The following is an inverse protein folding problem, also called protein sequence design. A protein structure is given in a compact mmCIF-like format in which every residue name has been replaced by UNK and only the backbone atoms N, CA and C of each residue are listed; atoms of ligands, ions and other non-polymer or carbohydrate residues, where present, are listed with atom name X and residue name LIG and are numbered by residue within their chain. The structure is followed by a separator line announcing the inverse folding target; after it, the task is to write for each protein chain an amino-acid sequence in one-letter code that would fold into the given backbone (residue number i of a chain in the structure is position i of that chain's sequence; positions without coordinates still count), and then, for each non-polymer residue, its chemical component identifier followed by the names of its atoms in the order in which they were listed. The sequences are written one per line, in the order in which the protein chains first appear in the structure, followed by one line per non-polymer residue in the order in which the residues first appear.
data_IF_191678412529
#
_entry.id   IF_191678412529
#
_cell.length_a   1.000
_cell.length_b   1.000
_cell.length_c   1.000
_cell.angle_alpha   90.00
_cell.angle_beta   90.00
_cell.angle_gamma   90.00
#
_symmetry.space_group_name_H-M   'P 1'
#
loop_
_entity.id
_entity.type
_entity.pdbx_description
1 polymer ?
#
# COMPACT_ATOMS: atom_id res chain seq x y z
N UNK A 1 23.54 -17.31 -6.05
CA UNK A 1 24.52 -16.95 -5.45
C UNK A 1 25.08 -15.30 -5.29
N UNK A 2 24.31 -14.67 -4.92
CA UNK A 2 24.76 -13.30 -4.33
C UNK A 2 24.41 -12.69 -2.98
N UNK A 3 23.65 -13.45 -2.06
CA UNK A 3 23.60 -13.39 -0.69
C UNK A 3 24.26 -13.57 -0.10
N UNK A 4 25.63 -13.97 -0.15
CA UNK A 4 26.73 -15.07 0.81
C UNK A 4 28.17 -13.67 0.21
N UNK A 5 28.19 -12.90 0.70
CA UNK A 5 29.36 -11.62 1.11
C UNK A 5 29.23 -10.76 1.87
N UNK A 6 29.33 -10.96 2.94
CA UNK A 6 30.03 -10.04 4.22
C UNK A 6 29.64 -8.94 4.41
N UNK A 7 28.83 -8.47 5.60
CA UNK A 7 29.03 -7.09 6.31
C UNK A 7 29.46 -6.21 5.97
N UNK A 8 29.34 -4.86 5.66
CA UNK A 8 30.34 -3.43 5.65
C UNK A 8 29.30 -2.66 5.85
N UNK A 9 29.00 -1.26 6.61
CA UNK A 9 28.39 -0.39 6.54
C UNK A 9 28.43 0.20 5.94
N UNK A 10 27.14 0.95 4.72
CA UNK A 10 27.21 1.55 3.88
C UNK A 10 26.28 1.12 2.69
N UNK A 11 25.62 1.11 2.80
CA UNK A 11 24.59 0.95 1.38
C UNK A 11 25.15 1.91 0.77
N UNK A 12 25.87 1.47 -0.44
CA UNK A 12 25.81 2.60 -1.72
C UNK A 12 25.02 1.62 -2.47
N UNK A 13 24.05 1.95 -2.98
CA UNK A 13 23.47 1.83 -4.29
C UNK A 13 23.86 1.98 -5.02
N UNK A 14 24.72 0.59 -5.31
CA UNK A 14 25.42 -0.01 -6.67
C UNK A 14 24.11 -0.41 -8.14
N UNK A 15 23.78 0.56 -8.88
CA UNK A 15 23.89 0.46 -9.91
C UNK A 15 24.62 -0.86 -10.72
N UNK A 16 23.86 -2.11 -10.70
CA UNK A 16 24.68 -3.01 -11.42
C UNK A 16 23.96 -2.82 -13.23
N UNK A 17 25.10 -2.91 -14.08
CA UNK A 17 24.40 -2.73 -15.70
C UNK A 17 23.64 -4.06 -15.75
N UNK A 18 22.67 -3.84 -17.08
CA UNK A 18 22.39 -5.10 -17.55
C UNK A 18 20.53 -5.76 -16.69
N UNK A 19 20.54 -5.31 -15.62
CA UNK A 19 19.32 -5.98 -14.72
C UNK A 19 18.50 -4.40 -14.58
N UNK A 20 17.35 -4.29 -14.91
CA UNK A 20 16.63 -3.48 -14.62
C UNK A 20 16.07 -3.45 -13.36
N UNK A 21 16.89 -3.09 -12.07
CA UNK A 21 16.28 -3.16 -10.84
C UNK A 21 14.99 -1.77 -11.07
N UNK A 22 13.79 -2.03 -11.49
CA UNK A 22 12.91 -0.94 -11.62
C UNK A 22 12.51 -0.41 -10.06
N UNK A 23 13.03 0.98 -9.36
CA UNK A 23 12.91 1.44 -8.31
C UNK A 23 11.53 2.36 -8.06
N UNK A 24 10.53 1.59 -7.09
CA UNK A 24 9.31 2.22 -7.23
C UNK A 24 9.08 3.52 -5.90
N UNK A 25 8.02 4.36 -6.26
CA UNK A 25 7.91 5.32 -5.84
C UNK A 25 6.64 5.19 -4.83
N UNK A 26 7.13 5.23 -3.07
CA UNK A 26 5.84 5.07 -2.23
C UNK A 26 5.59 6.19 -1.68
N UNK A 27 4.03 7.03 -1.68
CA UNK A 27 4.25 8.75 -0.80
C UNK A 27 3.37 8.30 0.30
N UNK A 28 3.55 8.61 1.34
CA UNK A 28 3.16 8.32 2.46
C UNK A 28 2.28 9.68 3.29
N UNK A 29 1.32 9.62 3.44
CA UNK A 29 0.54 10.92 3.49
C UNK A 29 0.21 10.99 5.22
N UNK A 30 -0.28 12.36 5.37
CA UNK A 30 -0.90 12.77 7.09
C UNK A 30 -2.33 12.77 6.64
N UNK A 31 -3.06 12.99 8.11
CA UNK A 31 -4.33 13.78 8.02
C UNK A 31 -4.75 14.90 7.21
N UNK A 32 -3.74 16.00 6.95
CA UNK A 32 -4.04 17.03 6.90
C UNK A 32 -4.68 17.21 5.74
N UNK A 33 -5.73 18.49 5.68
CA UNK A 33 -6.24 18.58 4.54
C UNK A 33 -5.29 19.48 3.16
N UNK A 34 -5.53 19.07 2.01
CA UNK A 34 -4.68 19.91 1.00
C UNK A 34 -4.93 20.90 1.29
N UNK A 35 -3.95 22.23 1.58
CA UNK A 35 -4.67 23.86 2.26
C UNK A 35 -4.81 24.05 0.43
N UNK A 36 -6.23 24.46 0.52
CA UNK A 36 -6.72 25.46 -0.68
C UNK A 36 -5.65 26.72 -0.47
N UNK A 37 -5.07 26.68 -1.92
CA UNK A 37 -4.30 27.58 -2.08
C UNK A 37 -5.27 29.18 -1.90
N UNK A 38 -5.11 29.94 -0.92
CA UNK A 38 -4.97 31.21 -1.02
C UNK A 38 -3.84 32.06 0.54
N UNK A 39 -3.10 32.34 -0.24
CA UNK A 39 -2.72 34.01 0.87
C UNK A 39 -2.37 33.51 2.40
N UNK A 40 -1.47 34.47 2.40
CA UNK A 40 -0.93 35.30 3.61
C UNK A 40 -0.31 34.25 5.34
N UNK A 41 1.23 34.72 5.52
CA UNK A 41 2.19 34.39 6.14
C UNK A 41 1.88 34.91 7.32
N UNK A 42 1.61 34.58 8.70
CA UNK A 42 1.74 34.98 9.84
C UNK A 42 2.09 33.80 11.03
N UNK A 43 3.06 33.99 11.59
CA UNK A 43 3.64 33.35 12.64
C UNK A 43 2.75 33.21 13.85
N UNK A 44 3.53 32.44 15.18
CA UNK A 44 2.56 31.30 15.67
C UNK A 44 2.14 31.85 17.30
N UNK A 45 0.93 30.92 17.60
CA UNK A 45 0.24 31.07 19.39
C UNK A 45 0.40 29.53 19.86
N UNK A 46 0.69 29.36 21.00
CA UNK A 46 0.76 28.10 21.38
C UNK A 46 -0.27 28.00 22.23
N UNK A 47 -1.01 26.95 22.58
CA UNK A 47 -1.60 26.05 23.65
C UNK A 47 -1.92 24.65 23.28
N UNK A 48 -1.74 23.78 24.19
CA UNK A 48 -2.34 22.89 24.52
C UNK A 48 -3.88 22.38 25.37
N UNK A 49 -4.31 21.64 24.51
CA UNK A 49 -4.96 21.08 26.03
C UNK A 49 -5.03 19.40 26.19
N UNK A 50 -4.79 19.06 27.57
CA UNK A 50 -5.37 18.13 28.31
C UNK A 50 -5.72 16.73 27.15
N UNK A 51 -5.64 15.30 27.73
CA UNK A 51 -5.92 13.69 27.29
C UNK A 51 -7.13 13.65 28.04
N UNK A 52 -7.76 13.30 27.26
CA UNK A 52 -9.24 12.35 27.85
C UNK A 52 -8.49 10.82 27.95
N UNK A 53 -9.18 9.76 28.64
CA UNK A 53 -9.33 8.44 29.18
C UNK A 53 -10.07 7.87 27.76
N UNK A 54 -9.24 6.41 27.36
CA UNK A 54 -9.26 5.53 26.79
C UNK A 54 -10.50 4.46 26.66
N UNK A 55 -11.24 4.56 25.66
CA UNK A 55 -12.44 3.99 25.54
C UNK A 55 -11.88 2.35 24.91
N UNK A 56 -12.53 1.35 25.60
CA UNK A 56 -11.74 -0.09 25.02
C UNK A 56 -11.78 -0.55 23.78
N UNK A 57 -11.00 -0.95 22.98
CA UNK A 57 -11.46 -1.49 21.66
C UNK A 57 -12.58 -2.43 21.61
N UNK A 58 -13.43 -2.57 20.09
CA UNK A 58 -14.31 -3.50 19.95
C UNK A 58 -14.13 -4.66 19.68
N UNK A 59 -15.06 -5.69 19.77
CA UNK A 59 -14.98 -7.25 19.52
C UNK A 59 -14.90 -7.38 17.90
N UNK A 60 -14.06 -8.48 18.00
CA UNK A 60 -13.45 -9.04 16.24
C UNK A 60 -14.95 -9.31 15.74
N UNK A 61 -15.26 -9.37 14.33
CA UNK A 61 -16.13 -9.65 13.81
C UNK A 61 -16.00 -11.20 14.00
N UNK A 62 -17.52 -11.70 14.02
CA UNK A 62 -17.48 -13.43 13.64
C UNK A 62 -17.07 -14.07 12.39
N UNK A 63 -16.85 -15.03 12.11
CA UNK A 63 -16.27 -15.86 11.67
C UNK A 63 -17.25 -16.57 10.63
N UNK A 64 -17.49 -15.89 9.18
CA UNK A 64 -18.37 -16.16 8.24
C UNK A 64 -18.46 -17.56 7.39
N UNK A 65 -19.67 -18.07 7.88
CA UNK A 65 -19.68 -19.64 7.42
C UNK A 65 -20.93 -19.30 6.10
N UNK A 66 -20.59 -20.30 5.54
CA UNK A 66 -21.27 -20.22 4.13
C UNK A 66 -22.49 -20.40 3.86
N UNK A 67 -23.40 -19.66 3.22
CA UNK A 67 -24.74 -20.29 2.05
C UNK A 67 -25.70 -19.84 2.61
N UNK A 68 -26.55 -19.15 1.71
CA UNK A 68 -27.54 -18.84 1.29
C UNK A 68 -28.30 -18.82 0.02
N UNK A 69 -29.42 -19.55 -0.57
CA UNK A 69 -29.82 -20.13 -1.39
C UNK A 69 -31.12 -19.20 -1.68
N UNK A 70 -31.58 -18.63 -2.86
CA UNK A 70 -32.73 -18.59 -3.15
C UNK A 70 -33.99 -17.32 -3.01
N UNK A 71 -34.10 -16.34 -3.98
CA UNK A 71 -35.10 -15.92 -4.35
C UNK A 71 -35.37 -14.54 -4.03
N UNK A 72 -35.24 -13.64 -5.36
CA UNK A 72 -35.90 -12.39 -5.25
C UNK A 72 -36.06 -11.39 -6.51
N UNK A 73 -37.13 -11.01 -7.10
CA UNK A 73 -37.41 -10.38 -8.34
C UNK A 73 -37.43 -8.76 -7.59
N UNK A 74 -36.22 -8.21 -7.75
CA UNK A 74 -36.01 -6.66 -7.41
C UNK A 74 -34.91 -6.25 -7.73
N UNK A 75 -34.38 -5.46 -8.89
CA UNK A 75 -32.93 -4.79 -8.83
C UNK A 75 -33.26 -3.75 -8.61
N UNK A 76 -32.56 -3.52 -7.29
CA UNK A 76 -32.46 -2.69 -6.39
C UNK A 76 -30.71 -2.64 -6.51
N UNK A 77 -30.36 -1.60 -7.48
CA UNK A 77 -28.97 -0.97 -8.02
C UNK A 77 -27.97 -1.55 -6.38
N UNK A 78 -27.62 -2.90 -6.00
CA UNK A 78 -26.53 -3.10 -4.65
C UNK A 78 -25.65 -2.12 -5.95
N UNK A 79 -25.28 -1.36 -5.06
CA UNK A 79 -23.71 -0.65 -4.84
C UNK A 79 -22.45 -1.54 -4.92
N UNK A 80 -22.41 -2.66 -5.60
CA UNK A 80 -21.51 -3.61 -5.66
C UNK A 80 -19.95 -3.46 -5.56
N UNK A 81 -19.19 -3.48 -4.11
CA UNK A 81 -18.32 -3.37 -3.85
C UNK A 81 -17.18 -4.05 -4.73
N UNK A 82 -16.36 -3.14 -5.97
CA UNK A 82 -15.24 -4.29 -6.88
C UNK A 82 -13.99 -4.69 -6.46
N UNK A 83 -13.42 -5.88 -6.42
CA UNK A 83 -12.14 -5.68 -5.75
C UNK A 83 -11.35 -6.47 -7.03
N UNK A 84 -9.96 -6.08 -6.87
CA UNK A 84 -9.03 -6.70 -7.71
C UNK A 84 -8.43 -7.74 -7.28
N UNK A 85 -8.47 -9.14 -7.31
CA UNK A 85 -7.98 -9.75 -7.18
C UNK A 85 -6.59 -9.82 -6.49
N UNK A 86 -5.60 -10.33 -6.15
CA UNK A 86 -4.23 -10.53 -5.80
C UNK A 86 -3.75 -11.83 -6.94
N UNK A 87 -3.81 -11.63 -8.36
CA UNK A 87 -3.17 -12.16 -9.36
C UNK A 87 -1.73 -12.49 -9.63
N UNK A 88 -0.95 -12.02 -8.68
CA UNK A 88 0.19 -12.89 -8.55
C UNK A 88 0.82 -13.91 -7.68
N UNK A 89 -0.03 -13.68 -6.65
CA UNK A 89 0.21 -14.24 -4.89
C UNK A 89 0.21 -15.69 -6.01
N UNK A 90 1.19 -16.62 -5.18
CA UNK A 90 1.37 -17.90 -5.52
C UNK A 90 2.68 -18.17 -6.65
N UNK A 91 2.93 -17.14 -7.58
CA UNK A 91 3.88 -16.83 -8.34
C UNK A 91 5.06 -15.75 -8.38
N UNK A 92 4.60 -14.76 -7.82
CA UNK A 92 5.59 -13.92 -7.11
C UNK A 92 5.94 -13.40 -5.88
N UNK A 93 4.97 -13.95 -5.29
CA UNK A 93 5.58 -13.56 -3.59
C UNK A 93 4.13 -15.41 -3.26
N UNK A 94 4.32 -15.57 -2.12
CA UNK A 94 3.57 -16.85 -1.27
C UNK A 94 1.80 -16.20 -1.21
N UNK A 95 1.47 -17.23 -1.43
CA UNK A 95 -0.59 -17.23 -1.59
C UNK A 95 -0.89 -17.14 -0.22
N UNK A 96 -0.24 -17.91 0.73
CA UNK A 96 -0.06 -18.12 1.89
C UNK A 96 -0.22 -17.29 3.17
N UNK A 97 -1.37 -16.76 3.28
CA UNK A 97 -1.21 -15.26 3.87
C UNK A 97 -0.18 -15.59 5.59
N UNK A 98 -0.44 -16.33 6.49
CA UNK A 98 0.49 -16.73 7.77
C UNK A 98 2.34 -17.10 7.09
N UNK A 99 2.20 -17.85 5.95
CA UNK A 99 3.17 -17.90 5.67
C UNK A 99 3.93 -16.66 4.89
N UNK A 100 3.19 -16.08 4.06
CA UNK A 100 3.50 -14.43 3.49
C UNK A 100 4.18 -13.18 4.80
N UNK A 101 3.34 -13.98 6.04
CA UNK A 101 3.26 -12.71 6.99
C UNK A 101 4.47 -12.79 7.40
N UNK A 102 4.62 -14.59 8.36
CA UNK A 102 6.47 -14.61 8.54
C UNK A 102 6.84 -14.24 7.96
N UNK A 103 7.05 -14.52 6.89
CA UNK A 103 8.24 -14.29 5.65
C UNK A 103 8.57 -12.33 5.75
N UNK A 104 7.92 -11.69 5.57
CA UNK A 104 8.12 -10.36 5.64
C UNK A 104 8.26 -9.70 7.12
N UNK A 105 7.70 -10.25 8.44
CA UNK A 105 8.33 -10.02 9.83
C UNK A 105 9.96 -10.61 9.83
N UNK A 106 10.24 -11.71 9.44
CA UNK A 106 11.40 -11.87 9.05
C UNK A 106 12.63 -11.37 8.97
N UNK A 107 12.31 -10.44 7.30
CA UNK A 107 12.57 -9.59 6.74
C UNK A 107 13.09 -8.02 7.52
N UNK A 108 11.62 -7.75 7.42
CA UNK A 108 11.72 -6.68 8.63
C UNK A 108 12.37 -6.28 9.98
N UNK A 109 11.96 -7.68 10.71
CA UNK A 109 12.76 -7.54 11.81
C UNK A 109 14.62 -7.20 11.58
N UNK A 110 15.65 -8.05 10.43
CA UNK A 110 16.35 -7.65 10.06
C UNK A 110 17.00 -6.01 10.24
N UNK A 111 16.10 -5.11 10.16
CA UNK A 111 16.57 -3.67 9.37
C UNK A 111 15.98 -2.88 10.54
N UNK A 112 17.10 -2.21 11.19
CA UNK A 112 16.99 -1.04 12.10
C UNK A 112 16.14 0.25 11.08
N UNK A 113 15.43 0.56 12.10
CA UNK A 113 14.89 2.00 11.58
C UNK A 113 15.49 3.15 12.08
N UNK A 114 15.80 3.68 10.82
CA UNK A 114 16.89 5.06 11.02
C UNK A 114 16.22 6.11 10.56
N UNK A 115 15.43 6.23 9.67
CA UNK A 115 14.51 6.80 8.72
C UNK A 115 13.39 7.27 9.23
N UNK A 116 12.79 7.14 10.20
CA UNK A 116 11.35 7.09 10.61
C UNK A 116 11.04 8.45 10.89
N UNK A 117 9.40 9.43 10.60
CA UNK A 117 8.87 8.72 9.48
C UNK A 117 9.41 8.79 8.60
N UNK A 118 9.40 7.75 7.61
CA UNK A 118 9.33 8.36 6.11
C UNK A 118 8.22 8.79 5.41
N UNK A 119 8.76 9.82 5.09
CA UNK A 119 7.33 10.76 3.70
C UNK A 119 7.12 9.70 2.74
N UNK A 120 8.55 9.40 1.68
CA UNK A 120 7.80 8.53 0.59
C UNK A 120 9.15 7.18 1.14
N UNK A 121 9.19 6.48 0.37
CA UNK A 121 9.81 5.68 0.07
C UNK A 121 10.67 4.69 -1.51
N UNK A 122 11.09 4.31 -1.16
CA UNK A 122 12.00 3.82 -2.43
C UNK A 122 12.02 2.21 -3.11
N UNK A 123 11.26 1.08 -3.48
CA UNK A 123 11.43 -0.09 -3.56
C UNK A 123 11.59 -0.88 -4.53
N UNK A 124 12.28 -2.07 -4.63
CA UNK A 124 11.74 -3.11 -5.78
C UNK A 124 10.58 -3.67 -5.92
N UNK A 125 10.06 -3.99 -7.30
CA UNK A 125 8.83 -5.05 -7.58
C UNK A 125 9.12 -6.57 -8.30
N UNK A 126 10.53 -6.30 -7.95
CA UNK A 126 10.40 -8.20 -8.38
C UNK A 126 9.88 -9.08 -7.60
N UNK A 127 9.65 -10.30 -8.22
CA UNK A 127 9.33 -11.49 -6.88
C UNK A 127 10.05 -11.45 -5.72
N UNK A 128 9.48 -11.75 -4.73
CA UNK A 128 9.98 -11.62 -3.40
C UNK A 128 11.34 -12.28 -2.63
N UNK A 129 11.04 -13.22 -3.57
CA UNK A 129 12.77 -14.36 -3.45
C UNK A 129 13.82 -13.66 -3.77
N UNK A 130 13.81 -12.65 -4.50
CA UNK A 130 14.87 -11.90 -5.14
C UNK A 130 14.66 -10.53 -4.69
N UNK A 131 13.98 -9.92 -4.27
CA UNK A 131 13.82 -8.31 -3.73
C UNK A 131 13.11 -8.17 -2.27
N UNK A 132 12.88 -9.33 -1.53
CA UNK A 132 11.74 -9.22 -0.24
C UNK A 132 12.67 -8.19 0.90
N UNK A 133 13.91 -8.85 1.00
CA UNK A 133 14.98 -8.79 2.10
C UNK A 133 15.37 -7.25 1.88
N UNK A 134 15.41 -6.79 0.34
CA UNK A 134 16.15 -5.13 -0.01
C UNK A 134 14.80 -4.30 0.10
N UNK A 135 13.60 -4.70 0.14
CA UNK A 135 12.52 -3.58 -0.06
C UNK A 135 11.78 -3.55 1.57
N UNK A 136 12.02 -4.47 2.69
CA UNK A 136 12.08 -4.08 4.16
C UNK A 136 12.99 -3.25 4.71
N UNK A 137 14.26 -2.66 3.41
CA UNK A 137 15.24 -1.70 4.47
C UNK A 137 13.95 -0.18 4.02
N UNK A 138 13.44 -0.33 3.01
CA UNK A 138 12.54 0.80 3.06
C UNK A 138 11.37 0.42 3.61
N UNK A 139 10.31 -0.61 4.17
CA UNK A 139 9.35 -0.13 4.55
C UNK A 139 9.49 -0.25 6.29
N UNK A 140 10.62 -0.75 6.52
CA UNK A 140 10.76 -0.45 8.30
C UNK A 140 10.55 0.90 8.41
N UNK A 141 10.73 1.64 7.46
CA UNK A 141 11.13 3.29 7.53
C UNK A 141 9.87 3.78 7.68
N UNK A 142 8.67 3.46 7.28
CA UNK A 142 7.01 3.61 7.47
C UNK A 142 6.68 3.46 9.26
N UNK A 143 6.31 4.62 9.55
CA UNK A 143 5.74 4.52 10.73
C UNK A 143 4.10 4.44 10.69
N UNK A 144 3.63 3.43 11.14
CA UNK A 144 2.14 3.04 11.20
C UNK A 144 1.06 3.75 12.20
N UNK A 145 2.05 4.64 12.99
CA UNK A 145 1.13 5.71 14.35
C UNK A 145 1.30 6.99 13.90
N UNK A 146 1.73 7.45 12.03
CA UNK A 146 1.54 8.59 11.35
C UNK A 146 0.57 8.53 10.65
N UNK A 147 1.30 7.37 9.46
CA UNK A 147 0.70 7.18 8.16
C UNK A 147 -0.55 6.65 8.22
N UNK A 148 -1.17 7.29 7.12
CA UNK A 148 -2.86 7.12 7.48
C UNK A 148 -2.99 6.76 6.12
N UNK A 149 -2.64 7.61 5.33
CA UNK A 149 -2.59 7.64 3.52
C UNK A 149 -1.78 6.70 3.12
N UNK A 150 -1.59 6.31 2.05
CA UNK A 150 -0.53 5.46 1.38
C UNK A 150 -0.94 5.36 -0.30
N UNK A 151 0.36 6.11 -1.07
CA UNK A 151 -0.03 6.01 -2.46
C UNK A 151 1.07 5.60 -3.28
N UNK A 152 0.57 4.29 -3.98
CA UNK A 152 1.24 3.73 -4.84
C UNK A 152 1.56 3.78 -6.33
N UNK A 153 2.74 4.58 -6.56
CA UNK A 153 2.94 5.01 -8.10
C UNK A 153 3.94 3.90 -9.03
N UNK A 154 3.27 3.35 -9.80
CA UNK A 154 3.76 2.47 -10.43
C UNK A 154 4.08 2.45 -11.91
N UNK A 155 5.19 1.72 -12.77
CA UNK A 155 5.15 2.05 -14.25
C UNK A 155 3.95 0.70 -14.21
N UNK A 156 3.71 1.33 -15.53
CA UNK A 156 2.81 -0.03 -16.40
C UNK A 156 3.88 -0.46 -17.82
N UNK A 157 3.85 -2.22 -17.38
CA UNK A 157 4.82 -2.97 -17.62
C UNK A 157 3.79 -3.27 -19.61
N UNK A 158 2.51 -3.65 -19.34
CA UNK A 158 1.90 -4.56 -20.27
C UNK A 158 1.21 -3.69 -20.93
N UNK A 159 0.96 -1.91 -20.78
CA UNK A 159 -0.17 -1.01 -21.55
C UNK A 159 0.79 0.43 -21.75
N UNK A 160 0.67 0.36 -23.11
CA UNK A 160 0.66 2.50 -23.39
C UNK A 160 -0.17 3.18 -22.64
N UNK A 161 1.15 3.60 -21.92
CA UNK A 161 0.12 4.81 -20.70
C UNK A 161 0.70 6.11 -20.91
N UNK A 162 0.25 7.13 -21.91
CA UNK A 162 0.56 8.53 -22.22
C UNK A 162 0.56 9.54 -21.04
N UNK A 163 -0.16 8.82 -20.01
CA UNK A 163 -0.67 9.83 -18.48
C UNK A 163 -0.46 8.45 -17.29
N UNK A 164 -1.09 9.08 -15.86
CA UNK A 164 -1.55 8.17 -15.13
C UNK A 164 -2.64 7.47 -15.29
N UNK A 165 -2.77 6.41 -14.90
CA UNK A 165 -4.25 5.74 -14.78
C UNK A 165 -4.63 5.52 -13.23
N UNK A 166 -5.79 5.37 -13.05
CA UNK A 166 -6.81 5.12 -11.62
C UNK A 166 -7.57 3.65 -11.73
N UNK A 167 -7.38 3.14 -10.75
CA UNK A 167 -7.96 1.56 -10.62
C UNK A 167 -9.60 1.83 -10.84
N UNK A 168 -9.92 1.22 -11.21
CA UNK A 168 -11.72 1.04 -11.75
C UNK A 168 -12.47 0.35 -10.28
N UNK A 169 -11.48 0.10 -9.08
CA UNK A 169 -12.05 -1.02 -8.44
C UNK A 169 -12.10 -0.47 -7.08
N UNK A 170 -12.82 -0.51 -5.81
CA UNK A 170 -12.86 -0.17 -4.67
C UNK A 170 -11.37 -0.81 -3.22
N UNK A 171 -11.41 -2.26 -3.68
CA UNK A 171 -10.66 -2.98 -3.10
C UNK A 171 -9.57 -3.52 -4.05
N UNK A 172 -8.44 -3.50 -2.97
CA UNK A 172 -7.81 -4.15 -3.52
C UNK A 172 -6.86 -5.54 -2.52
N UNK A 173 -7.09 -6.59 -3.16
CA UNK A 173 -7.06 -8.03 -1.94
C UNK A 173 -5.50 -8.12 -1.75
N UNK A 174 -5.24 -8.84 -0.47
CA UNK A 174 -3.98 -9.35 -0.81
C UNK A 174 -3.50 -10.97 0.63
N UNK A 175 -2.95 -11.57 0.62
CA UNK A 175 -2.79 -12.40 1.53
C UNK A 175 -3.33 -11.89 3.27
N UNK A 176 -2.81 -11.01 3.35
CA UNK A 176 -3.15 -10.43 4.87
C UNK A 176 -4.35 -10.44 5.00
N UNK A 177 -4.19 -9.14 4.44
CA UNK A 177 -5.79 -8.70 4.83
C UNK A 177 -5.82 -7.27 3.26
N UNK A 178 -7.40 -7.08 3.17
CA UNK A 178 -7.77 -6.48 1.99
C UNK A 178 -7.58 -4.94 2.00
N UNK A 179 -6.78 -4.27 0.96
CA UNK A 179 -6.90 -2.80 1.09
C UNK A 179 -7.82 -2.07 0.46
N UNK A 180 -7.99 -0.83 1.05
CA UNK A 180 -9.28 0.03 0.40
C UNK A 180 -8.89 1.52 -0.02
N UNK A 181 -9.57 1.58 -1.32
CA UNK A 181 -8.61 2.63 -1.76
C UNK A 181 -9.43 3.83 -1.21
N UNK A 182 -8.83 5.49 -1.30
CA UNK A 182 -9.17 6.15 -0.67
C UNK A 182 -10.64 6.73 -1.89
N UNK A 183 -11.45 6.61 -1.61
CA UNK A 183 -12.63 7.13 -2.64
C UNK A 183 -13.22 8.76 -2.38
N UNK A 184 -12.28 9.21 -1.78
CA UNK A 184 -12.27 11.01 -1.41
C UNK A 184 -11.15 11.55 -2.56
N UNK A 185 -9.89 11.24 -2.26
CA UNK A 185 -8.94 11.30 -2.65
C UNK A 185 -9.09 10.88 -4.08
N UNK A 186 -8.95 9.95 -4.41
CA UNK A 186 -9.32 9.22 -5.49
C UNK A 186 -10.33 10.30 -6.50
N UNK A 187 -11.48 10.50 -5.84
CA UNK A 187 -12.75 11.89 -6.77
C UNK A 187 -12.07 12.60 -7.33
N UNK A 188 -11.38 13.55 -5.98
CA UNK A 188 -10.05 14.54 -6.32
C UNK A 188 -9.68 14.52 -7.36
N UNK A 189 -8.28 13.67 -7.49
CA UNK A 189 -7.83 12.93 -8.75
C UNK A 189 -8.53 13.00 -9.76
N UNK A 190 -9.68 12.05 -9.95
CA UNK A 190 -10.51 11.87 -10.93
C UNK A 190 -10.71 13.49 -11.38
N UNK A 191 -11.04 14.37 -10.59
CA UNK A 191 -11.84 16.01 -11.46
C UNK A 191 -10.85 16.61 -11.92
N UNK A 192 -9.49 15.97 -11.80
CA UNK A 192 -8.67 16.71 -12.72
C UNK A 192 -8.53 16.48 -14.03
N UNK A 193 -9.05 15.44 -14.68
CA UNK A 193 -9.43 15.28 -16.20
C UNK A 193 -7.69 15.03 -16.40
N UNK A 194 -6.94 14.84 -15.83
CA UNK A 194 -5.37 13.67 -16.17
C UNK A 194 -4.98 12.83 -16.17
N UNK A 195 -6.51 12.02 -15.49
CA UNK A 195 -5.78 10.28 -15.18
C UNK A 195 -7.19 9.79 -15.86
N UNK A 196 -6.50 8.42 -16.60
CA UNK A 196 -7.21 7.85 -17.29
C UNK A 196 -7.83 6.63 -15.94
N UNK A 197 -8.80 5.91 -16.84
CA UNK A 197 -9.33 4.16 -15.96
C UNK A 197 -8.87 3.41 -16.47
N UNK A 198 -8.36 2.61 -15.47
CA UNK A 198 -7.77 1.21 -16.02
C UNK A 198 -8.77 0.24 -16.12
N UNK A 199 -9.04 -0.47 -16.97
CA UNK A 199 -10.14 -1.63 -16.78
C UNK A 199 -9.57 -2.65 -15.81
N UNK A 200 -10.14 -3.52 -15.05
CA UNK A 200 -10.25 -4.63 -14.48
C UNK A 200 -9.02 -5.75 -15.00
N UNK A 201 -9.00 -5.80 -16.48
CA UNK A 201 -7.97 -6.52 -16.06
C UNK A 201 -6.80 -6.03 -16.56
N UNK A 202 -6.29 -4.85 -16.99
CA UNK A 202 -5.41 -4.22 -17.14
C UNK A 202 -5.11 -4.34 -15.67
N UNK A 203 -5.70 -3.73 -14.46
CA UNK A 203 -5.42 -3.81 -13.20
C UNK A 203 -4.71 -4.86 -12.79
N UNK A 204 -5.44 -6.10 -13.29
CA UNK A 204 -4.71 -7.65 -12.40
C UNK A 204 -3.34 -7.69 -13.31
N UNK A 205 -3.22 -7.63 -14.51
CA UNK A 205 -2.02 -7.74 -15.62
C UNK A 205 -0.72 -7.25 -14.75
N UNK A 206 -1.42 -6.17 -14.29
CA UNK A 206 0.35 -5.08 -13.99
C UNK A 206 0.31 -5.78 -12.60
N UNK A 207 1.78 -5.59 -12.35
CA UNK A 207 2.44 -6.49 -10.87
C UNK A 207 2.91 -5.32 -10.40
N UNK A 208 3.14 -4.32 -10.88
CA UNK A 208 4.77 -3.34 -10.23
C UNK A 208 3.58 -2.65 -9.13
N UNK A 209 2.59 -2.38 -8.93
CA UNK A 209 1.67 -1.49 -7.66
C UNK A 209 1.11 -2.96 -6.96
N UNK A 210 0.86 -4.22 -7.50
CA UNK A 210 0.75 -5.38 -6.78
C UNK A 210 1.91 -6.09 -5.30
N UNK A 211 3.27 -5.68 -6.05
CA UNK A 211 4.09 -5.95 -5.33
C UNK A 211 4.27 -5.26 -4.07
N UNK A 212 4.00 -4.10 -3.77
CA UNK A 212 3.95 -2.82 -2.87
C UNK A 212 2.59 -3.51 -1.73
N UNK A 213 1.83 -4.28 -1.92
CA UNK A 213 0.37 -4.13 -1.26
C UNK A 213 0.49 -5.12 -0.01
N UNK A 214 1.43 -6.61 -0.39
CA UNK A 214 1.58 -7.29 0.61
C UNK A 214 2.60 -6.27 2.24
N UNK A 215 3.49 -6.01 1.65
CA UNK A 215 4.76 -5.30 2.51
C UNK A 215 3.66 -3.37 2.93
N UNK A 216 3.13 -3.27 2.11
CA UNK A 216 2.31 -2.60 2.60
C UNK A 216 1.30 -2.72 3.81
N UNK A 217 0.56 -3.84 3.53
CA UNK A 217 -0.46 -4.47 4.77
C UNK A 217 0.62 -4.49 6.01
N UNK A 218 1.40 -5.24 5.82
CA UNK A 218 2.14 -5.72 6.81
C UNK A 218 2.82 -4.56 7.41
N UNK A 219 3.72 -3.65 7.01
CA UNK A 219 3.66 -2.49 7.91
C UNK A 219 3.02 -1.79 8.68
N UNK A 220 1.59 -1.75 8.00
CA UNK A 220 0.62 -0.96 8.40
C UNK A 220 -0.43 -1.95 9.72
N UNK A 221 0.26 -3.33 9.57
CA UNK A 221 -0.98 -4.29 10.40
C UNK A 221 -1.12 -3.65 12.25
N UNK A 222 -0.38 -2.75 12.27
CA UNK A 222 -0.37 -2.17 13.96
C UNK A 222 -1.30 -0.59 13.68
N UNK A 223 -1.59 -0.52 12.82
CA UNK A 223 -2.07 0.87 12.90
C UNK A 223 -3.47 0.87 13.27
N UNK A 224 -4.03 1.94 13.68
CA UNK A 224 -5.06 1.92 14.86
C UNK A 224 -6.02 2.56 14.08
N UNK A 225 -6.23 2.73 12.21
CA UNK A 225 -7.31 3.22 11.63
C UNK A 225 -6.99 2.31 10.81
N UNK A 226 -8.20 2.50 10.33
CA UNK A 226 -8.12 1.83 8.53
C UNK A 226 -6.92 2.12 7.76
N UNK A 227 -6.41 1.21 6.94
CA UNK A 227 -5.53 2.09 6.17
C UNK A 227 -5.89 2.29 4.73
N UNK A 228 -5.86 3.53 4.02
CA UNK A 228 -6.33 4.16 3.11
C UNK A 228 -5.61 4.33 1.71
N UNK A 229 -5.77 3.21 0.79
CA UNK A 229 -4.94 3.01 -0.60
C UNK A 229 -4.99 4.11 -1.56
N UNK A 230 -4.05 4.52 -2.27
CA UNK A 230 -4.36 5.01 -3.54
C UNK A 230 -3.54 4.39 -4.83
#
# INVERSE_FOLDING_TARGET
DCCRRRHRPGCHLLLLPGRRLLLFLLLLGRADPLPAAASSWAGPAVSRPLAEPLLPPPPPPPPHSSSCTIGGTGTKMSNRVVCREASHAGSWYTASGPQLNAQLEGWLSQVQSTKRPARAIIAPHAGYTYCGSCAAHAYKQVDPSITRRIFILGPSHHVPLSRCALSSVDIYRTPLYDLRIDQKIYGELWKTGMFERMSLQTDEDEHSIEMHLPYTAKAMERSKVPLQLL
#
